data_IF_511565338831
#
_entry.id   IF_511565338831
#
_cell.length_a   1.000
_cell.length_b   1.000
_cell.length_c   1.000
_cell.angle_alpha   90.00
_cell.angle_beta   90.00
_cell.angle_gamma   90.00
#
_symmetry.space_group_name_H-M   'P 1'
#
loop_
_entity.id
_entity.type
_entity.pdbx_description
1 polymer ?
#
# COMPACT_ATOMS: atom_id res chain seq x y z
N UNK A 1 -19.54 22.10 25.90
CA UNK A 1 -17.76 22.26 25.39
C UNK A 1 -17.10 20.74 25.70
N UNK A 2 -17.41 20.40 27.17
CA UNK A 2 -16.85 18.99 27.46
C UNK A 2 -17.38 18.00 26.42
N UNK A 3 -18.80 17.97 26.01
CA UNK A 3 -19.27 16.73 25.44
C UNK A 3 -18.73 16.34 24.49
N UNK A 4 -17.59 17.49 23.68
CA UNK A 4 -16.92 17.00 22.34
C UNK A 4 -15.22 16.73 22.89
N UNK A 5 -14.94 16.43 24.07
CA UNK A 5 -13.54 16.07 24.55
C UNK A 5 -13.44 14.66 24.40
N UNK A 6 -12.65 14.20 23.73
CA UNK A 6 -11.90 12.23 23.35
C UNK A 6 -11.52 12.43 24.49
N UNK A 7 -11.91 11.07 25.09
CA UNK A 7 -11.12 10.22 25.95
C UNK A 7 -9.60 10.40 25.84
N UNK A 8 -8.90 9.57 26.87
CA UNK A 8 -7.47 9.79 26.15
C UNK A 8 -7.44 7.87 25.36
N UNK A 9 -8.21 7.42 25.68
CA UNK A 9 -8.39 5.86 24.66
C UNK A 9 -8.57 6.17 23.33
N UNK A 10 -9.47 7.42 23.12
CA UNK A 10 -9.82 7.87 21.56
C UNK A 10 -8.80 8.40 21.43
N UNK A 11 -8.45 8.91 21.49
CA UNK A 11 -7.09 10.20 21.27
C UNK A 11 -6.04 8.92 20.96
N UNK A 12 -5.66 7.92 21.53
CA UNK A 12 -4.72 6.56 21.62
C UNK A 12 -4.96 6.01 20.06
N UNK A 13 -6.60 5.75 19.56
CA UNK A 13 -7.09 5.17 18.36
C UNK A 13 -6.56 6.21 17.41
N UNK A 14 -6.31 7.67 17.54
CA UNK A 14 -6.59 8.64 16.84
C UNK A 14 -4.96 8.72 16.24
N UNK A 15 -4.29 8.81 17.31
CA UNK A 15 -2.59 8.52 16.78
C UNK A 15 -2.31 7.43 16.20
N UNK A 16 -3.12 6.17 16.45
CA UNK A 16 -2.93 4.88 15.75
C UNK A 16 -3.15 5.41 14.48
N UNK A 17 -4.35 5.34 13.93
CA UNK A 17 -5.13 5.93 12.80
C UNK A 17 -4.31 7.20 11.98
N UNK A 18 -4.10 7.91 12.54
CA UNK A 18 -2.92 8.98 12.13
C UNK A 18 -1.48 8.56 11.15
N UNK A 19 -0.94 7.66 11.71
CA UNK A 19 0.22 6.80 11.61
C UNK A 19 -0.23 5.84 10.69
N UNK A 20 -1.39 5.08 10.40
CA UNK A 20 -1.24 4.50 9.61
C UNK A 20 -1.81 5.15 8.42
N UNK A 21 -2.56 5.77 8.10
CA UNK A 21 -2.50 7.40 7.27
C UNK A 21 -1.82 7.65 6.98
N UNK A 22 -0.48 8.00 7.14
CA UNK A 22 0.33 8.87 6.88
C UNK A 22 0.93 8.00 5.40
N UNK A 23 0.75 6.29 5.47
CA UNK A 23 1.53 5.82 4.18
C UNK A 23 0.89 6.42 2.96
N UNK A 24 -0.55 6.53 3.20
CA UNK A 24 -1.63 6.55 2.06
C UNK A 24 -1.06 8.66 1.65
N UNK A 25 -0.86 9.75 2.41
CA UNK A 25 -0.49 10.69 2.37
C UNK A 25 0.71 10.69 1.70
N UNK A 26 1.84 9.84 2.46
CA UNK A 26 2.97 10.31 1.65
C UNK A 26 3.38 9.73 0.18
N UNK A 27 2.35 8.83 -0.22
CA UNK A 27 2.12 8.03 -1.81
C UNK A 27 1.46 8.68 -2.41
N UNK A 28 0.34 9.12 -1.58
CA UNK A 28 -0.28 10.25 -2.62
C UNK A 28 0.18 11.91 -3.38
N UNK A 29 1.15 12.28 -1.90
CA UNK A 29 2.11 13.40 -2.20
C UNK A 29 3.15 12.77 -3.17
N UNK A 30 3.62 11.83 -3.30
CA UNK A 30 4.77 11.18 -4.26
C UNK A 30 3.71 10.91 -6.01
N UNK A 31 3.21 10.62 -5.90
CA UNK A 31 2.17 10.62 -7.20
C UNK A 31 1.29 12.51 -7.99
N UNK A 32 2.02 13.10 -6.49
CA UNK A 32 1.11 14.58 -6.96
C UNK A 32 2.20 15.29 -7.45
N UNK A 33 3.56 14.93 -7.46
CA UNK A 33 4.51 15.15 -8.29
C UNK A 33 4.50 15.73 -9.53
N UNK A 34 5.07 16.73 -10.34
CA UNK A 34 4.98 17.08 -11.86
C UNK A 34 5.89 16.00 -12.80
N UNK A 35 6.07 15.12 -12.38
CA UNK A 35 6.44 13.66 -13.22
C UNK A 35 6.15 12.22 -12.05
N UNK A 36 4.93 11.81 -12.25
CA UNK A 36 4.38 10.68 -11.83
C UNK A 36 4.95 9.35 -12.96
N UNK A 37 5.85 9.08 -12.01
CA UNK A 37 6.46 7.86 -12.77
C UNK A 37 5.02 6.51 -12.86
N UNK A 38 4.56 5.81 -13.95
CA UNK A 38 3.68 4.99 -13.95
C UNK A 38 4.17 3.72 -13.38
N UNK A 39 6.01 3.34 -13.66
CA UNK A 39 6.81 2.68 -12.91
C UNK A 39 6.60 2.10 -11.52
N UNK A 40 6.40 3.39 -10.83
CA UNK A 40 5.96 3.71 -9.34
C UNK A 40 5.09 2.98 -8.81
N UNK A 41 3.79 2.64 -9.46
CA UNK A 41 2.57 2.87 -9.10
C UNK A 41 2.57 0.66 -8.36
N UNK A 42 3.27 0.27 -8.99
CA UNK A 42 3.56 -1.40 -8.61
C UNK A 42 4.14 -0.99 -6.88
N UNK A 43 4.99 -0.78 -6.59
CA UNK A 43 6.07 -0.37 -5.50
C UNK A 43 5.31 0.76 -4.57
N UNK A 44 4.53 1.26 -5.30
CA UNK A 44 3.94 2.17 -4.20
C UNK A 44 2.41 1.28 -3.47
N UNK A 45 2.14 0.42 -4.12
CA UNK A 45 1.26 -0.36 -3.58
C UNK A 45 1.92 -1.37 -2.85
N UNK A 46 2.69 -1.90 -3.20
CA UNK A 46 3.53 -3.01 -2.12
C UNK A 46 4.00 -2.52 -0.74
N UNK A 47 4.12 -1.08 -0.96
CA UNK A 47 4.58 -0.44 0.76
C UNK A 47 3.42 -0.28 1.43
N UNK A 48 1.92 0.10 0.55
CA UNK A 48 0.79 0.22 1.53
C UNK A 48 0.69 -1.20 2.27
N UNK A 49 0.30 -1.91 1.09
CA UNK A 49 0.09 -3.47 1.80
C UNK A 49 1.36 -4.11 2.57
N UNK A 50 2.13 -4.17 2.57
CA UNK A 50 3.48 -4.54 3.44
C UNK A 50 3.09 -3.32 5.21
N UNK A 51 2.77 -2.13 4.78
CA UNK A 51 2.35 -1.10 6.03
C UNK A 51 1.31 -1.73 6.34
N UNK A 52 0.03 -2.01 6.01
CA UNK A 52 -1.39 -2.58 6.57
C UNK A 52 -1.16 -4.01 7.18
N UNK A 53 -0.55 -5.20 6.39
CA UNK A 53 -0.16 -6.06 6.92
C UNK A 53 1.38 -6.12 8.42
N UNK A 54 1.63 -5.04 8.49
CA UNK A 54 2.56 -4.85 9.67
C UNK A 54 1.63 -4.23 11.12
N UNK A 55 0.68 -3.69 10.44
CA UNK A 55 -0.44 -3.29 11.10
C UNK A 55 -1.52 -4.39 12.07
N UNK A 56 -1.92 -4.96 10.59
CA UNK A 56 -2.42 -6.26 11.68
C UNK A 56 -1.85 -7.47 12.52
N UNK A 57 -0.55 -7.23 12.07
CA UNK A 57 -0.02 -8.00 12.89
C UNK A 57 0.75 -7.31 14.59
N UNK A 58 0.26 -5.94 14.95
CA UNK A 58 0.75 -5.13 15.75
C UNK A 58 -0.26 -5.49 16.76
N UNK A 59 0.16 -6.18 17.60
CA UNK A 59 -0.58 -6.22 19.03
C UNK A 59 -1.08 -5.44 20.22
N UNK A 60 -0.11 -4.26 19.61
CA UNK A 60 -0.57 -2.99 20.66
C UNK A 60 -1.55 -2.29 19.66
N UNK A 61 -1.74 -2.69 18.77
CA UNK A 61 -3.09 -1.44 18.28
C UNK A 61 -4.69 -2.00 18.27
N UNK A 62 -5.42 -1.15 18.75
CA UNK A 62 -6.90 -1.22 19.14
C UNK A 62 -7.88 -2.56 18.10
N UNK A 63 -8.64 -3.12 18.25
CA UNK A 63 -8.88 -3.73 17.41
C UNK A 63 -9.98 -3.64 16.12
N UNK A 64 -10.90 -2.05 16.89
CA UNK A 64 -11.18 -1.38 15.99
C UNK A 64 -10.47 -0.91 14.72
N UNK A 65 -9.52 -0.92 14.96
CA UNK A 65 -8.14 -0.11 14.23
C UNK A 65 -7.83 -1.47 13.40
N UNK A 66 -7.47 -2.91 14.03
CA UNK A 66 -7.23 -3.99 13.24
C UNK A 66 -8.50 -4.62 12.31
N UNK A 67 -9.66 -4.39 12.40
CA UNK A 67 -11.13 -4.47 11.83
C UNK A 67 -10.48 -3.66 10.24
N UNK A 68 -10.48 -2.17 10.68
CA UNK A 68 -10.70 -1.12 9.52
C UNK A 68 -9.16 -1.74 8.89
N UNK A 69 -8.42 -2.29 8.87
CA UNK A 69 -7.07 -2.46 8.27
C UNK A 69 -7.36 -3.50 7.52
N UNK A 70 -8.15 -5.02 8.21
CA UNK A 70 -8.33 -5.40 7.56
C UNK A 70 -9.45 -5.64 5.85
N UNK A 71 -10.70 -4.49 6.08
CA UNK A 71 -11.10 -3.69 5.17
C UNK A 71 -10.56 -2.85 4.22
N UNK A 72 -9.18 -2.33 4.59
CA UNK A 72 -8.59 -1.60 3.92
C UNK A 72 -7.89 -2.41 3.24
N UNK A 73 -7.28 -3.34 3.36
CA UNK A 73 -6.39 -4.27 2.60
C UNK A 73 -6.83 -5.29 1.70
N UNK A 74 -8.80 -5.12 1.65
CA UNK A 74 -9.87 -6.37 0.99
C UNK A 74 -9.77 -5.44 -0.01
N UNK A 75 -9.95 -4.14 0.11
CA UNK A 75 -9.81 -3.08 -1.00
C UNK A 75 -8.39 -2.87 -2.34
N UNK A 76 -7.96 -2.70 -1.30
CA UNK A 76 -6.25 -2.27 -1.73
C UNK A 76 -5.96 -3.60 -2.16
N UNK A 77 -6.34 -5.22 -2.00
CA UNK A 77 -6.33 -6.32 -3.45
C UNK A 77 -7.11 -5.85 -3.91
N UNK A 78 -8.24 -5.32 -4.29
CA UNK A 78 -9.36 -5.84 -5.92
C UNK A 78 -8.60 -4.49 -6.06
N UNK A 79 -8.42 -3.62 -6.06
CA UNK A 79 -7.47 -2.58 -6.90
C UNK A 79 -6.01 -3.01 -7.58
N UNK A 80 -5.42 -3.49 -6.93
CA UNK A 80 -4.34 -4.33 -7.27
C UNK A 80 -4.31 -5.38 -8.32
N UNK A 81 -5.33 -6.44 -7.91
CA UNK A 81 -6.21 -7.26 -9.06
C UNK A 81 -6.04 -6.57 -10.26
N UNK A 82 -6.48 -5.15 -10.14
CA UNK A 82 -7.63 -4.37 -11.53
C UNK A 82 -6.25 -3.92 -12.04
N UNK A 83 -4.96 -3.09 -11.30
CA UNK A 83 -3.80 -2.24 -12.12
C UNK A 83 -3.01 -4.23 -12.67
N UNK A 84 -2.84 -4.94 -12.06
CA UNK A 84 -2.15 -6.30 -12.47
C UNK A 84 -2.89 -6.58 -13.81
N UNK A 85 -4.30 -6.81 -13.98
CA UNK A 85 -4.47 -6.97 -15.43
C UNK A 85 -4.50 -6.56 -16.25
N UNK A 86 -4.07 -4.71 -16.16
CA UNK A 86 -3.56 -3.95 -16.97
C UNK A 86 -1.69 -4.33 -17.28
N UNK A 87 -1.74 -4.71 -18.81
CA UNK A 87 -0.26 -5.01 -19.31
C UNK A 87 0.83 -3.73 -19.30
N UNK A 88 0.08 -2.52 -19.13
CA UNK A 88 1.03 -1.36 -19.46
C UNK A 88 1.42 -0.80 -18.53
N UNK A 89 1.41 -1.31 -16.92
CA UNK A 89 1.60 -1.17 -15.91
C UNK A 89 2.93 -2.14 -15.47
N UNK A 90 2.63 -3.25 -16.11
CA UNK A 90 3.97 -4.56 -15.94
C UNK A 90 5.26 -4.05 -17.48
N UNK A 91 4.22 -3.88 -18.30
CA UNK A 91 5.34 -3.02 -19.52
C UNK A 91 6.23 -2.06 -19.03
N UNK A 92 5.84 -1.21 -18.49
CA UNK A 92 6.32 -0.01 -17.78
C UNK A 92 7.63 -0.28 -16.98
N UNK A 93 7.41 -0.94 -16.06
CA UNK A 93 8.09 -1.61 -15.08
C UNK A 93 9.21 -2.04 -15.52
N UNK A 94 8.96 -3.41 -16.08
CA UNK A 94 9.79 -4.15 -16.86
C UNK A 94 10.97 -2.99 -17.63
N UNK A 95 10.54 -1.95 -18.42
CA UNK A 95 11.11 -0.88 -18.92
C UNK A 95 11.75 0.16 -18.53
N UNK A 96 11.59 -0.16 -16.84
CA UNK A 96 12.41 0.66 -15.96
C UNK A 96 13.86 0.51 -16.07
N UNK A 97 15.07 1.52 -16.53
CA UNK A 97 16.46 1.46 -16.76
C UNK A 97 16.95 0.48 -15.41
N UNK A 98 16.49 1.30 -13.89
CA UNK A 98 16.91 0.31 -12.91
C UNK A 98 16.59 -0.73 -12.50
N UNK A 99 14.78 -1.12 -12.64
CA UNK A 99 14.43 -2.49 -12.02
C UNK A 99 14.43 -3.28 -12.54
N UNK A 100 14.82 -3.41 -14.21
CA UNK A 100 15.10 -4.09 -14.99
C UNK A 100 13.71 -5.44 -14.72
N UNK A 101 14.52 -7.08 -14.54
CA UNK A 101 14.14 -8.17 -13.93
C UNK A 101 14.28 -8.41 -12.62
N UNK A 102 15.51 -7.73 -11.36
CA UNK A 102 15.79 -7.99 -10.94
C UNK A 102 14.80 -7.68 -9.46
N UNK A 103 13.91 -6.48 -9.70
CA UNK A 103 12.70 -5.99 -9.22
C UNK A 103 12.18 -7.45 -8.83
N UNK A 104 11.94 -8.27 -9.50
CA UNK A 104 10.84 -9.62 -9.52
C UNK A 104 11.58 -10.67 -8.96
N UNK A 105 12.64 -10.91 -8.88
CA UNK A 105 13.67 -11.83 -8.10
C UNK A 105 13.82 -11.86 -7.03
N UNK A 106 14.08 -9.85 -6.33
CA UNK A 106 13.97 -9.79 -4.72
C UNK A 106 12.01 -9.50 -4.36
N UNK A 107 11.52 -9.51 -4.81
CA UNK A 107 9.52 -9.32 -4.11
C UNK A 107 8.89 -10.33 -3.74
N UNK A 108 9.54 -11.57 -4.65
CA UNK A 108 8.99 -12.81 -4.26
C UNK A 108 7.54 -12.74 -5.56
N UNK A 109 7.74 -12.80 -6.38
CA UNK A 109 6.38 -12.47 -7.31
C UNK A 109 6.09 -13.99 -7.78
N UNK A 110 5.06 -14.31 -7.88
CA UNK A 110 4.63 -15.68 -8.26
C UNK A 110 5.15 -15.80 -9.72
N UNK A 111 6.20 -16.95 -10.32
CA UNK A 111 6.46 -16.91 -11.57
C UNK A 111 5.96 -17.15 -12.54
N UNK A 112 4.59 -17.56 -12.57
CA UNK A 112 3.65 -17.37 -13.54
C UNK A 112 3.33 -15.90 -14.12
N UNK A 113 3.80 -14.92 -13.36
CA UNK A 113 3.83 -13.60 -13.71
C UNK A 113 4.73 -13.48 -14.57
N UNK A 114 6.03 -13.98 -14.93
CA UNK A 114 7.14 -13.68 -15.77
C UNK A 114 6.81 -14.67 -16.92
N UNK A 115 6.13 -15.18 -16.83
CA UNK A 115 6.33 -16.17 -18.23
C UNK A 115 5.27 -15.50 -19.24
N UNK A 116 4.04 -14.69 -18.97
CA UNK A 116 3.15 -13.97 -19.74
C UNK A 116 3.71 -12.75 -20.06
N UNK A 117 5.09 -12.37 -20.12
CA UNK A 117 5.39 -11.22 -20.35
C UNK A 117 6.69 -11.35 -21.25
N UNK A 118 7.12 -12.53 -21.40
CA UNK A 118 8.25 -12.98 -22.18
C UNK A 118 7.65 -13.73 -23.15
#
# INVERSE_FOLDING_TARGET
LRAFELSSQEWEILQQLRDLLKVFKDTTLFFSRGSPNITMVIPAMDLIDNTLTKAIRNENLDDAIRTAVGLVKRVLSKYYKLSDLSSMYRIALVMHPRHKLQYFECTGWPKAWIDEVV
#
